data_IF_041236211556
#
_entry.id   IF_041236211556
#
_cell.length_a   1.000
_cell.length_b   1.000
_cell.length_c   1.000
_cell.angle_alpha   90.00
_cell.angle_beta   90.00
_cell.angle_gamma   90.00
#
_symmetry.space_group_name_H-M   'P 1'
#
loop_
_entity.id
_entity.type
_entity.pdbx_description
1 polymer ?
#
# COMPACT_ATOMS: atom_id res chain seq x y z
N UNK A 1 0.64 6.48 -10.49
CA UNK A 1 1.06 5.50 -9.40
C UNK A 1 0.52 4.99 -8.03
N UNK A 2 -0.45 4.34 -7.63
CA UNK A 2 -1.05 3.97 -6.26
C UNK A 2 -0.31 3.29 -5.46
N UNK A 3 -0.26 3.13 -4.58
CA UNK A 3 0.78 2.35 -3.53
C UNK A 3 0.48 2.16 -1.72
N UNK A 4 0.05 0.82 -1.66
CA UNK A 4 -0.73 0.66 -0.11
C UNK A 4 -2.10 0.86 -0.06
N UNK A 5 -2.61 1.29 0.97
CA UNK A 5 -3.84 1.01 1.72
C UNK A 5 -4.08 -0.54 1.83
N UNK A 6 -4.63 -0.95 2.97
CA UNK A 6 -5.34 -1.69 3.07
C UNK A 6 -6.60 -2.73 2.66
N UNK A 7 -6.73 -4.15 2.19
CA UNK A 7 -7.62 -4.52 1.43
C UNK A 7 -7.93 -3.98 -0.08
N UNK A 8 -6.43 -3.85 -0.38
CA UNK A 8 -6.78 -3.90 -2.24
C UNK A 8 -7.32 -2.14 -2.43
N UNK A 9 -7.64 -1.46 -1.60
CA UNK A 9 -7.72 0.15 -1.71
C UNK A 9 -7.21 0.78 -2.46
N UNK A 10 -6.10 0.53 -2.52
CA UNK A 10 -5.31 1.79 -3.74
C UNK A 10 -5.57 0.81 -5.19
N UNK A 11 -6.13 -0.45 -5.35
CA UNK A 11 -6.23 -1.01 -6.29
C UNK A 11 -7.84 -0.48 -6.79
N UNK A 12 -8.45 -0.65 -6.22
CA UNK A 12 -10.22 0.04 -6.40
C UNK A 12 -9.86 1.77 -6.03
N UNK A 13 -8.96 2.38 -5.88
CA UNK A 13 -8.73 3.62 -6.09
C UNK A 13 -8.52 3.98 -7.72
N UNK A 14 -7.65 2.95 -8.27
CA UNK A 14 -7.19 3.19 -9.62
C UNK A 14 -8.20 2.75 -10.41
N UNK A 15 -9.25 1.86 -10.00
CA UNK A 15 -10.30 1.31 -10.83
C UNK A 15 -11.57 2.43 -10.91
N UNK A 16 -11.59 2.68 -9.69
CA UNK A 16 -12.44 3.78 -9.45
C UNK A 16 -11.84 5.23 -10.38
N UNK A 17 -10.84 5.48 -10.27
CA UNK A 17 -10.72 6.91 -11.13
C UNK A 17 -10.46 6.24 -12.46
N UNK A 18 -10.10 5.10 -13.33
CA UNK A 18 -10.12 4.83 -14.80
C UNK A 18 -11.71 5.34 -15.11
N UNK A 19 -12.41 4.93 -14.42
CA UNK A 19 -14.02 4.79 -14.74
C UNK A 19 -14.41 6.05 -14.98
N UNK A 20 -13.98 7.26 -14.00
CA UNK A 20 -14.19 8.35 -14.11
C UNK A 20 -13.74 9.20 -14.85
N UNK A 21 -12.30 9.21 -15.30
CA UNK A 21 -11.79 9.85 -15.77
C UNK A 21 -10.47 9.28 -16.81
N UNK A 22 -11.68 8.42 -18.00
CA UNK A 22 -10.46 7.53 -18.60
C UNK A 22 -9.71 8.36 -19.28
N UNK A 23 -9.14 9.43 -19.81
CA UNK A 23 -8.07 9.83 -19.97
C UNK A 23 -6.77 10.34 -18.94
N UNK A 24 -6.99 9.62 -17.95
CA UNK A 24 -5.87 9.48 -16.81
C UNK A 24 -5.21 8.38 -17.01
N UNK A 25 -3.67 8.20 -17.84
CA UNK A 25 -3.45 7.05 -16.93
C UNK A 25 -2.95 6.92 -15.71
N UNK A 26 -3.44 5.57 -15.10
CA UNK A 26 -3.26 5.01 -14.02
C UNK A 26 -2.76 3.80 -14.00
N UNK A 27 -1.81 3.62 -12.83
CA UNK A 27 -1.14 2.20 -12.88
C UNK A 27 -0.74 2.41 -11.43
N UNK A 28 -1.34 0.88 -10.85
CA UNK A 28 -1.36 0.34 -9.66
C UNK A 28 0.05 -0.31 -9.13
N UNK A 29 0.61 0.06 -8.37
CA UNK A 29 1.94 -0.07 -8.40
C UNK A 29 2.36 -1.75 -7.02
N UNK A 30 0.88 -1.64 -5.98
CA UNK A 30 1.21 -2.59 -5.16
C UNK A 30 0.40 -2.31 -3.86
N UNK A 31 0.18 -2.93 -2.85
CA UNK A 31 0.36 -3.02 -1.20
C UNK A 31 1.51 -2.85 -0.73
N UNK A 32 2.53 -3.25 -1.28
CA UNK A 32 4.03 -2.87 -0.77
C UNK A 32 5.17 -2.08 -2.33
N UNK A 33 5.95 -1.95 -1.71
CA UNK A 33 7.01 -1.31 -3.37
C UNK A 33 7.93 -2.52 -3.73
N UNK A 34 8.08 -3.09 -5.04
CA UNK A 34 8.57 -3.90 -5.99
C UNK A 34 9.76 -4.01 -5.35
N UNK A 35 10.34 -4.84 -4.35
CA UNK A 35 11.89 -4.93 -4.00
C UNK A 35 12.87 -5.18 -5.46
N UNK A 36 13.45 -4.28 -5.84
CA UNK A 36 14.23 -4.48 -6.99
C UNK A 36 15.34 -4.90 -6.18
N UNK A 37 15.26 -6.59 -7.15
CA UNK A 37 16.51 -7.43 -6.69
C UNK A 37 17.70 -7.00 -7.52
N UNK A 38 18.60 -5.83 -6.90
CA UNK A 38 19.80 -5.81 -7.42
C UNK A 38 20.73 -6.89 -8.18
N UNK A 39 20.72 -7.21 -9.03
CA UNK A 39 21.47 -8.51 -9.48
C UNK A 39 23.39 -7.70 -9.94
N UNK A 40 23.77 -7.45 -8.49
CA UNK A 40 25.02 -8.04 -9.02
C UNK A 40 26.25 -7.81 -7.63
N UNK A 41 26.06 -8.55 -6.56
CA UNK A 41 27.52 -9.05 -5.57
C UNK A 41 27.08 -7.94 -4.45
N UNK A 42 25.72 -8.39 -3.54
CA UNK A 42 25.95 -7.95 -2.18
C UNK A 42 24.52 -8.63 -1.77
N UNK A 43 24.76 -9.97 -0.70
CA UNK A 43 24.10 -10.44 0.33
C UNK A 43 23.66 -9.33 1.14
N UNK A 44 22.21 -8.87 1.51
CA UNK A 44 21.83 -8.81 2.07
C UNK A 44 20.87 -9.37 3.26
N UNK A 45 21.17 -10.77 3.81
CA UNK A 45 20.12 -10.97 4.39
C UNK A 45 19.60 -10.56 6.27
N UNK A 46 18.29 -10.15 5.56
CA UNK A 46 18.03 -9.43 7.30
C UNK A 46 16.38 -9.52 6.66
N UNK A 47 15.86 -11.27 7.01
CA UNK A 47 14.47 -10.79 7.26
C UNK A 47 14.26 -11.08 8.84
N UNK A 48 14.02 -10.11 9.37
CA UNK A 48 14.21 -10.52 11.13
C UNK A 48 12.64 -11.10 11.35
N UNK A 49 12.86 -12.56 11.38
CA UNK A 49 11.17 -13.10 11.55
C UNK A 49 11.83 -14.21 11.77
N UNK A 50 11.98 -14.27 13.65
CA UNK A 50 12.06 -15.43 14.60
C UNK A 50 11.26 -16.36 14.21
N UNK A 51 11.24 -17.22 13.76
CA UNK A 51 10.52 -18.90 13.89
C UNK A 51 11.22 -20.20 14.11
N UNK A 52 11.19 -20.60 14.95
CA UNK A 52 11.57 -21.75 15.92
C UNK A 52 11.14 -22.58 15.56
N UNK A 53 12.59 -23.50 14.47
CA UNK A 53 12.15 -24.48 13.69
C UNK A 53 12.91 -25.66 14.70
N UNK A 54 12.16 -26.48 15.08
CA UNK A 54 12.90 -27.48 16.41
C UNK A 54 13.20 -28.33 15.28
N UNK A 55 14.41 -29.00 15.40
CA UNK A 55 15.34 -29.75 14.92
C UNK A 55 15.19 -31.14 15.29
N UNK A 56 14.84 -31.99 14.53
CA UNK A 56 15.48 -33.93 14.37
C UNK A 56 14.90 -34.18 13.12
N UNK A 57 15.30 -35.05 12.56
CA UNK A 57 16.72 -35.68 12.74
C UNK A 57 16.89 -36.40 11.26
N UNK A 58 17.91 -36.85 10.68
CA UNK A 58 18.19 -37.68 9.71
C UNK A 58 17.51 -38.28 8.23
N UNK A 59 17.95 -38.46 7.51
CA UNK A 59 19.40 -38.75 6.32
C UNK A 59 18.83 -39.01 5.17
N UNK A 60 20.03 -38.15 4.11
CA UNK A 60 20.12 -39.36 3.10
C UNK A 60 19.80 -40.08 2.26
N UNK A 61 20.25 -39.72 1.11
CA UNK A 61 20.04 -40.05 -0.44
C UNK A 61 19.63 -41.44 -1.11
N UNK A 62 18.87 -41.15 -1.93
CA UNK A 62 19.21 -42.37 -3.31
C UNK A 62 18.11 -41.55 -4.49
N UNK A 63 19.02 -42.23 -5.54
CA UNK A 63 18.44 -41.64 -7.08
C UNK A 63 17.33 -42.79 -7.29
N UNK A 64 17.29 -42.34 -8.50
CA UNK A 64 16.52 -42.64 -10.21
C UNK A 64 15.19 -43.44 -10.11
N UNK A 65 14.16 -42.98 -11.00
CA UNK A 65 14.24 -43.59 -12.07
C UNK A 65 13.22 -42.99 -13.09
N UNK A 66 13.72 -42.87 -14.37
CA UNK A 66 12.21 -42.15 -15.43
C UNK A 66 11.53 -43.22 -15.46
N UNK A 67 10.08 -42.29 -15.52
CA UNK A 67 9.06 -42.72 -16.41
C UNK A 67 9.04 -41.76 -17.60
N UNK A 68 8.19 -42.75 -18.06
CA UNK A 68 7.67 -41.37 -19.65
C UNK A 68 6.45 -41.51 -19.68
N UNK A 69 5.59 -41.05 -20.51
CA UNK A 69 4.50 -41.12 -21.16
C UNK A 69 3.44 -39.77 -20.54
N UNK A 70 2.65 -39.20 -21.26
CA UNK A 70 1.94 -39.07 -21.73
C UNK A 70 1.22 -37.39 -22.26
N UNK A 71 1.12 -36.86 -23.41
CA UNK A 71 0.19 -35.81 -24.37
C UNK A 71 -0.91 -36.20 -23.75
N UNK A 72 -1.63 -34.84 -23.75
CA UNK A 72 -2.90 -34.42 -24.76
C UNK A 72 -4.21 -34.61 -24.00
N UNK A 73 -4.85 -33.11 -23.25
CA UNK A 73 -6.10 -32.72 -24.25
C UNK A 73 -6.25 -31.26 -23.25
N UNK A 74 -6.22 -29.90 -24.18
CA UNK A 74 -7.48 -29.14 -24.34
C UNK A 74 -8.34 -29.17 -23.24
N UNK A 75 -8.64 -28.08 -22.70
CA UNK A 75 -9.72 -27.31 -21.77
C UNK A 75 -9.48 -25.85 -22.26
N UNK A 76 -9.62 -25.09 -22.71
CA UNK A 76 -10.09 -23.25 -23.17
C UNK A 76 -10.83 -23.05 -21.97
N UNK A 77 -10.20 -22.26 -21.19
CA UNK A 77 -10.84 -21.41 -20.60
C UNK A 77 -10.64 -19.85 -20.63
N UNK A 78 -11.00 -19.34 -20.86
CA UNK A 78 -10.44 -17.93 -20.88
C UNK A 78 -10.62 -16.99 -19.64
N UNK A 79 -9.40 -17.00 -18.58
CA UNK A 79 -9.24 -16.31 -17.85
C UNK A 79 -7.79 -15.57 -18.32
N UNK A 80 -7.42 -14.61 -19.06
CA UNK A 80 -6.46 -13.65 -19.47
C UNK A 80 -6.16 -13.00 -18.01
N UNK A 81 -5.92 -14.33 -16.65
CA UNK A 81 -4.74 -13.57 -15.50
C UNK A 81 -3.75 -13.35 -16.04
N UNK A 82 -3.24 -12.24 -15.79
CA UNK A 82 -1.75 -11.56 -16.03
C UNK A 82 -0.66 -12.76 -15.09
N UNK A 83 0.05 -12.89 -15.90
CA UNK A 83 0.68 -14.21 -15.36
C UNK A 83 1.85 -13.45 -14.89
N UNK A 84 2.06 -14.34 -13.51
CA UNK A 84 2.92 -13.62 -12.44
C UNK A 84 3.80 -14.30 -12.78
N UNK A 85 4.78 -14.70 -13.86
CA UNK A 85 5.94 -15.49 -14.36
C UNK A 85 7.04 -14.63 -15.21
N UNK A 86 6.22 -13.74 -15.99
CA UNK A 86 6.89 -12.59 -16.34
C UNK A 86 7.39 -11.37 -15.79
N UNK A 87 6.94 -10.77 -14.67
CA UNK A 87 6.95 -9.85 -13.45
C UNK A 87 8.64 -10.21 -13.58
N UNK A 88 9.21 -10.54 -14.17
CA UNK A 88 10.91 -9.39 -13.99
C UNK A 88 10.78 -8.29 -14.53
N UNK A 89 10.98 -7.53 -13.07
CA UNK A 89 10.65 -6.28 -12.77
C UNK A 89 10.62 -5.25 -12.96
N UNK A 90 10.29 -4.37 -14.48
CA UNK A 90 10.05 -3.46 -14.72
C UNK A 90 9.38 -2.47 -13.81
N UNK A 91 9.69 -1.42 -13.03
CA UNK A 91 9.00 -0.53 -12.22
C UNK A 91 8.16 0.38 -13.48
N UNK A 92 7.00 0.38 -13.22
CA UNK A 92 6.05 1.23 -14.69
C UNK A 92 6.52 2.65 -14.25
N UNK A 93 6.64 3.22 -15.44
CA UNK A 93 7.08 5.04 -15.82
C UNK A 93 5.54 5.47 -15.06
N UNK A 94 5.75 6.32 -14.20
CA UNK A 94 4.56 7.18 -13.94
C UNK A 94 5.05 9.00 -12.89
N UNK A 95 4.51 9.36 -13.30
CA UNK A 95 5.39 10.81 -12.90
C UNK A 95 4.87 10.86 -11.03
N UNK A 96 3.39 10.95 -10.98
CA UNK A 96 3.45 11.05 -9.38
C UNK A 96 2.89 9.44 -9.00
N UNK A 97 3.91 9.40 -7.75
CA UNK A 97 3.46 8.36 -6.86
C UNK A 97 2.07 8.56 -5.64
N UNK A 98 1.34 8.07 -5.16
CA UNK A 98 0.73 8.23 -3.80
C UNK A 98 0.21 7.10 -3.28
N UNK A 99 1.16 7.68 -1.78
CA UNK A 99 1.66 6.41 -0.31
C UNK A 99 0.55 6.33 0.33
N UNK A 100 -0.20 5.43 0.39
CA UNK A 100 -1.44 4.99 0.89
C UNK A 100 -1.00 4.42 2.93
N UNK A 101 0.12 4.39 3.29
CA UNK A 101 0.61 3.40 4.55
C UNK A 101 0.24 4.55 5.80
N UNK A 102 -0.29 5.42 5.67
CA UNK A 102 -0.60 6.03 6.75
C UNK A 102 0.56 7.04 7.52
N UNK A 103 0.04 7.60 8.56
CA UNK A 103 1.07 8.28 9.10
C UNK A 103 1.93 7.27 10.30
N UNK A 104 3.13 7.71 10.55
CA UNK A 104 3.93 8.56 9.83
C UNK A 104 4.54 7.61 9.13
N UNK A 105 4.40 6.45 9.16
CA UNK A 105 4.95 5.46 8.17
C UNK A 105 5.13 5.78 6.39
N UNK A 106 4.40 6.65 5.78
CA UNK A 106 4.07 7.32 4.48
C UNK A 106 5.51 7.87 4.08
N UNK A 107 5.38 8.63 5.72
CA UNK A 107 6.77 10.30 4.76
C UNK A 107 8.15 9.42 5.46
N UNK A 108 8.25 8.40 6.54
CA UNK A 108 9.33 7.72 6.62
C UNK A 108 9.65 7.07 5.60
N UNK A 109 9.02 6.02 4.24
CA UNK A 109 8.91 5.66 3.75
C UNK A 109 9.59 6.37 2.22
N UNK A 110 8.95 7.11 1.92
CA UNK A 110 9.08 8.30 0.67
C UNK A 110 10.18 8.87 1.01
N UNK A 111 10.90 8.96 2.11
CA UNK A 111 11.67 9.93 2.52
C UNK A 111 13.16 8.74 2.33
N UNK A 112 12.59 7.79 2.94
CA UNK A 112 13.99 6.75 2.55
C UNK A 112 13.79 6.07 1.17
N UNK A 113 13.09 6.10 0.54
CA UNK A 113 13.25 5.87 -1.12
C UNK A 113 13.63 6.96 -1.88
N UNK A 114 13.12 8.33 -1.41
CA UNK A 114 13.49 9.42 -2.62
C UNK A 114 14.15 9.41 -3.17
N UNK A 115 15.66 8.88 -3.40
CA UNK A 115 16.61 9.34 -4.24
C UNK A 115 16.44 8.18 -5.74
N UNK A 116 15.51 6.68 -5.12
CA UNK A 116 15.41 6.33 -6.22
C UNK A 116 14.32 5.70 -6.54
N UNK A 117 13.40 6.46 -6.53
CA UNK A 117 11.71 6.54 -6.42
C UNK A 117 12.05 6.65 -8.09
N UNK A 118 11.30 6.29 -9.27
CA UNK A 118 12.05 6.82 -10.69
C UNK A 118 10.19 8.21 -10.99
N UNK A 119 10.19 8.68 -10.16
CA UNK A 119 9.05 9.50 -10.66
C UNK A 119 9.26 11.43 -9.96
N UNK A 120 8.21 12.21 -10.25
CA UNK A 120 8.55 13.60 -10.01
C UNK A 120 8.09 14.20 -9.19
N UNK A 121 7.34 13.56 -8.58
CA UNK A 121 6.76 13.32 -7.42
C UNK A 121 5.71 12.58 -6.41
N UNK A 122 6.42 12.35 -5.15
CA UNK A 122 5.72 11.18 -4.31
C UNK A 122 4.93 11.86 -3.25
N UNK A 123 3.78 11.28 -2.91
CA UNK A 123 2.76 12.65 -1.65
C UNK A 123 2.42 10.79 -1.12
N UNK A 124 2.33 11.52 0.32
CA UNK A 124 1.46 10.69 1.20
C UNK A 124 0.08 11.10 1.12
N UNK A 125 -0.70 10.26 0.97
CA UNK A 125 -2.34 10.70 0.82
C UNK A 125 -2.94 10.25 2.16
N UNK A 126 -2.81 8.66 3.02
CA UNK A 126 -3.32 8.67 4.38
C UNK A 126 -4.82 7.76 3.81
N UNK A 127 -5.88 8.64 4.25
CA UNK A 127 -6.82 7.28 4.37
C UNK A 127 -7.77 8.29 3.07
N UNK A 128 -7.15 9.03 2.04
CA UNK A 128 -7.83 9.87 0.81
C UNK A 128 -8.68 8.35 0.21
N UNK A 129 -7.99 7.43 -0.07
CA UNK A 129 -8.33 5.94 -0.86
C UNK A 129 -9.49 5.80 -0.31
N UNK A 130 -9.45 5.29 1.09
CA UNK A 130 -10.87 4.83 1.57
C UNK A 130 -12.04 5.38 1.04
N UNK A 131 -12.05 6.70 0.83
CA UNK A 131 -13.10 7.67 0.33
C UNK A 131 -13.51 7.62 -1.41
N UNK A 132 -11.82 7.48 -2.11
CA UNK A 132 -12.36 7.16 -3.28
C UNK A 132 -12.64 5.82 -3.83
N UNK A 133 -12.35 4.95 -3.15
CA UNK A 133 -12.52 3.43 -3.28
C UNK A 133 -13.65 2.87 -3.02
N UNK A 134 -14.71 3.98 -2.36
CA UNK A 134 -15.71 4.00 -1.62
C UNK A 134 -15.93 2.89 -0.63
N UNK A 135 -14.60 2.57 0.01
CA UNK A 135 -14.74 1.65 1.09
C UNK A 135 -15.40 2.53 2.15
N UNK A 136 -14.97 4.02 2.51
CA UNK A 136 -15.56 4.85 3.81
C UNK A 136 -16.40 5.81 3.15
N UNK A 137 -17.82 6.26 3.75
CA UNK A 137 -18.64 7.19 3.53
C UNK A 137 -17.96 8.28 3.93
N UNK A 138 -18.38 9.01 3.17
CA UNK A 138 -18.10 10.68 3.56
C UNK A 138 -19.46 11.12 4.25
N UNK A 139 -18.63 11.83 5.09
CA UNK A 139 -19.88 12.93 6.04
C UNK A 139 -20.56 13.83 4.95
N UNK A 140 -22.33 14.01 4.92
CA UNK A 140 -22.90 14.30 4.20
C UNK A 140 -22.86 15.94 4.29
N UNK A 141 -22.91 16.52 3.40
CA UNK A 141 -22.63 17.83 2.42
C UNK A 141 -22.68 19.19 3.98
N UNK A 142 -23.51 19.01 4.24
CA UNK A 142 -23.81 20.12 5.84
C UNK A 142 -22.63 19.59 6.85
N UNK A 143 -22.51 18.49 6.86
CA UNK A 143 -21.36 18.52 8.37
C UNK A 143 -19.76 18.55 8.29
N UNK A 144 -19.46 18.21 6.34
CA UNK A 144 -18.80 18.90 5.15
C UNK A 144 -17.94 20.56 5.20
N UNK A 145 -19.74 21.14 5.13
CA UNK A 145 -19.22 22.33 5.25
C UNK A 145 -18.74 23.34 6.31
N UNK A 146 -19.45 22.59 7.73
CA UNK A 146 -19.29 23.25 8.60
C UNK A 146 -17.84 22.71 9.43
N UNK A 147 -16.96 22.47 8.67
CA UNK A 147 -15.65 21.88 8.30
C UNK A 147 -15.97 20.48 9.66
N UNK A 148 -16.90 20.04 10.38
CA UNK A 148 -16.59 18.92 11.23
C UNK A 148 -16.73 17.36 10.97
N UNK A 149 -15.96 17.46 9.41
CA UNK A 149 -15.81 16.00 8.69
C UNK A 149 -14.94 15.02 9.79
N UNK A 150 -14.16 15.77 10.70
CA UNK A 150 -13.04 14.76 11.28
C UNK A 150 -14.09 14.37 12.74
N UNK A 151 -15.18 15.11 13.31
CA UNK A 151 -15.92 14.40 14.36
C UNK A 151 -16.97 13.39 14.38
N UNK A 152 -17.62 13.57 12.78
CA UNK A 152 -18.58 12.90 12.66
C UNK A 152 -17.39 11.52 12.03
N UNK A 153 -16.11 11.56 11.48
CA UNK A 153 -15.36 10.37 11.44
C UNK A 153 -15.08 9.72 12.95
N UNK A 154 -14.60 10.73 13.83
CA UNK A 154 -14.25 10.20 15.35
C UNK A 154 -15.78 9.55 15.63
N UNK A 155 -17.39 9.71 15.59
CA UNK A 155 -18.70 8.95 15.88
C UNK A 155 -18.32 7.99 15.32
N UNK A 156 -18.02 7.68 13.70
CA UNK A 156 -17.74 6.44 13.26
C UNK A 156 -17.15 5.55 13.72
N UNK A 157 -15.69 6.25 13.77
CA UNK A 157 -14.69 5.07 14.62
C UNK A 157 -13.88 5.44 15.83
N UNK A 158 -14.86 5.31 16.73
CA UNK A 158 -14.46 6.18 18.18
C UNK A 158 -12.86 5.44 18.45
N UNK A 159 -12.35 4.17 18.29
CA UNK A 159 -10.76 4.14 18.61
C UNK A 159 -9.76 5.43 17.88
N UNK A 160 -10.11 6.21 17.17
CA UNK A 160 -9.69 7.12 16.82
C UNK A 160 -9.26 8.48 17.59
N UNK A 161 -10.06 8.01 18.51
CA UNK A 161 -9.91 9.05 19.78
C UNK A 161 -8.55 10.19 20.58
N UNK A 162 -7.59 8.58 20.09
CA UNK A 162 -6.29 9.29 20.61
C UNK A 162 -5.51 10.01 19.77
N UNK A 163 -5.91 10.12 18.47
CA UNK A 163 -5.79 11.21 17.65
C UNK A 163 -5.92 12.44 17.79
N UNK A 164 -7.37 12.59 18.42
CA UNK A 164 -8.29 13.88 18.62
C UNK A 164 -7.11 14.41 19.87
N UNK A 165 -6.31 14.35 20.75
CA UNK A 165 -5.39 15.15 21.89
C UNK A 165 -4.97 16.03 21.29
N UNK A 166 -4.36 15.62 20.45
CA UNK A 166 -3.45 16.68 19.92
C UNK A 166 -4.18 17.74 19.49
N UNK A 167 -5.41 18.13 19.02
CA UNK A 167 -6.27 19.00 18.85
C UNK A 167 -6.22 20.17 20.09
N UNK A 168 -6.52 18.98 21.46
CA UNK A 168 -6.71 19.41 22.49
C UNK A 168 -5.14 20.40 23.26
N UNK A 169 -4.17 19.98 22.91
CA UNK A 169 -2.72 20.31 23.09
C UNK A 169 -2.38 21.56 22.45
N UNK A 170 -3.01 21.66 20.78
CA UNK A 170 -2.94 22.47 20.10
C UNK A 170 -3.64 23.39 20.74
N UNK A 171 -5.05 23.75 20.61
CA UNK A 171 -6.12 24.53 21.36
C UNK A 171 -5.26 25.55 22.65
N UNK A 172 -4.58 24.66 23.60
CA UNK A 172 -4.16 24.64 24.81
C UNK A 172 -3.04 25.64 24.37
N UNK A 173 -2.00 25.50 23.57
CA UNK A 173 -0.86 25.97 23.32
C UNK A 173 -1.36 27.44 22.11
N UNK A 174 -2.29 27.73 21.80
CA UNK A 174 -2.65 28.62 21.36
C UNK A 174 -3.17 29.72 22.33
N UNK A 175 -3.88 29.05 22.60
CA UNK A 175 -4.45 29.75 23.44
C UNK A 175 -3.60 30.83 24.77
N UNK A 176 -2.57 29.54 25.45
CA UNK A 176 -1.32 30.08 26.25
C UNK A 176 -0.51 31.40 25.41
N UNK A 177 -0.22 31.25 24.06
CA UNK A 177 0.30 32.10 22.78
C UNK A 177 -0.55 33.75 23.25
N UNK A 178 -1.83 33.24 22.85
CA UNK A 178 -2.23 34.67 22.63
C UNK A 178 -2.93 35.29 24.36
N UNK A 179 -2.81 34.24 25.53
CA UNK A 179 -2.81 35.16 26.89
C UNK A 179 -1.10 35.90 27.36
N UNK A 180 -0.74 35.32 26.67
CA UNK A 180 0.81 35.77 26.78
C UNK A 180 1.07 35.24 28.58
N UNK A 181 0.85 33.84 28.44
CA UNK A 181 1.20 32.95 29.47
C UNK A 181 2.23 32.48 29.28
#
# INVERSE_FOLDING_TARGET
>A
GFLGGRERVAERTAECLKTRYPWIDVVFVGEEWPQVVKSSSYKVVKSSSRQVVKSSSRQVVKSSSRQVVKSSSDSENGHEGFGLEDLKTSIPIMDILFVAFGHPKQEEWIYENLEHLPVKVAMGVGGAFDYISGRVERAPFMIRAMGMEWLYRLIKEPWRWRRQLALGRFVWLVVKKFIKL
#
